data_IF_474190352146
#
_entry.id   IF_474190352146
#
_cell.length_a   1.000
_cell.length_b   1.000
_cell.length_c   1.000
_cell.angle_alpha   90.00
_cell.angle_beta   90.00
_cell.angle_gamma   90.00
#
_symmetry.space_group_name_H-M   'P 1'
#
loop_
_entity.id
_entity.type
_entity.pdbx_description
1 polymer ?
#
# COMPACT_ATOMS: atom_id res chain seq x y z
N UNK A 1 -19.13 28.84 -17.86
CA UNK A 1 -18.17 28.51 -18.48
C UNK A 1 -17.44 27.53 -17.53
N UNK A 2 -17.05 26.28 -17.33
CA UNK A 2 -16.67 25.30 -15.88
C UNK A 2 -14.96 25.98 -16.06
N UNK A 3 -14.98 26.16 -14.80
CA UNK A 3 -13.20 26.05 -14.27
C UNK A 3 -12.20 25.25 -14.91
N UNK A 4 -11.31 26.66 -15.51
CA UNK A 4 -9.95 26.11 -16.09
C UNK A 4 -9.49 24.58 -15.48
N UNK A 5 -9.20 24.52 -14.31
CA UNK A 5 -9.15 23.75 -13.18
C UNK A 5 -9.62 22.54 -12.85
N UNK A 6 -10.91 22.42 -13.10
CA UNK A 6 -11.73 21.33 -12.95
C UNK A 6 -11.86 21.13 -14.28
N UNK A 7 -11.59 21.67 -15.94
CA UNK A 7 -10.91 21.20 -16.48
C UNK A 7 -9.78 20.16 -16.70
N UNK A 8 -8.89 20.92 -16.26
CA UNK A 8 -7.49 20.08 -16.31
C UNK A 8 -7.74 18.90 -15.45
N UNK A 9 -8.68 18.87 -14.06
CA UNK A 9 -8.32 17.79 -13.47
C UNK A 9 -9.75 16.63 -13.84
N UNK A 10 -10.86 17.09 -14.57
CA UNK A 10 -10.94 15.99 -15.28
C UNK A 10 -10.13 15.47 -16.64
N UNK A 11 -9.30 16.37 -17.71
CA UNK A 11 -8.39 15.36 -18.30
C UNK A 11 -7.16 14.76 -17.56
N UNK A 12 -6.81 15.51 -16.01
CA UNK A 12 -5.69 14.13 -16.07
C UNK A 12 -6.69 13.08 -15.41
N UNK A 13 -7.98 13.48 -14.47
CA UNK A 13 -8.64 11.97 -14.82
C UNK A 13 -8.98 11.07 -15.85
N UNK A 14 -8.83 11.36 -16.94
CA UNK A 14 -9.46 10.46 -18.49
C UNK A 14 -8.18 10.39 -18.56
N UNK A 15 -6.94 10.37 -18.20
CA UNK A 15 -5.37 10.18 -18.87
C UNK A 15 -5.78 8.07 -17.69
N UNK A 16 -5.51 7.77 -18.63
CA UNK A 16 -4.82 6.23 -17.79
C UNK A 16 -3.76 6.98 -18.22
N UNK A 17 -2.57 7.12 -17.79
CA UNK A 17 -1.18 6.99 -18.30
C UNK A 17 -0.97 5.16 -18.40
N UNK A 18 -1.31 5.05 -20.44
CA UNK A 18 -1.21 4.15 -20.97
C UNK A 18 -1.31 2.71 -20.38
N UNK A 19 -1.63 1.90 -20.93
CA UNK A 19 -1.46 0.69 -20.33
C UNK A 19 -0.01 0.07 -20.70
N UNK A 20 1.17 0.75 -21.53
CA UNK A 20 2.43 0.58 -21.53
C UNK A 20 3.08 1.15 -20.15
N UNK A 21 2.38 2.28 -19.71
CA UNK A 21 2.93 3.26 -18.67
C UNK A 21 2.41 2.68 -17.23
N UNK A 22 1.19 2.44 -16.90
CA UNK A 22 0.83 0.94 -16.48
C UNK A 22 2.05 0.13 -16.26
N UNK A 23 2.53 -0.66 -17.37
CA UNK A 23 2.98 -1.88 -17.31
C UNK A 23 4.32 -1.61 -16.23
N UNK A 24 5.16 0.12 -16.93
CA UNK A 24 6.58 0.46 -16.62
C UNK A 24 6.35 0.39 -14.93
N UNK A 25 5.41 0.78 -14.59
CA UNK A 25 4.73 1.08 -12.98
C UNK A 25 4.86 -0.06 -12.17
N UNK A 26 4.28 -1.05 -12.69
CA UNK A 26 4.25 -2.52 -12.24
C UNK A 26 5.33 -3.07 -11.80
N UNK A 27 6.55 -3.17 -13.08
CA UNK A 27 7.68 -3.45 -13.46
C UNK A 27 8.56 -2.97 -12.45
N UNK A 28 8.14 -1.80 -12.22
CA UNK A 28 9.27 -0.67 -11.03
C UNK A 28 8.99 -1.27 -9.85
N UNK A 29 7.80 -1.32 -9.39
CA UNK A 29 7.45 -1.78 -7.92
C UNK A 29 7.56 -3.12 -8.01
N UNK A 30 7.80 -4.46 -8.70
CA UNK A 30 7.87 -5.33 -8.48
C UNK A 30 9.75 -5.66 -8.58
N UNK A 31 10.23 -5.03 -9.18
CA UNK A 31 11.91 -4.67 -8.93
C UNK A 31 12.24 -4.27 -7.63
N UNK A 32 11.46 -3.58 -6.94
CA UNK A 32 11.75 -2.86 -5.47
C UNK A 32 11.68 -3.08 -4.41
N UNK A 33 9.71 -3.88 -4.44
CA UNK A 33 9.81 -4.48 -3.78
C UNK A 33 10.48 -5.68 -3.48
N UNK A 34 9.86 -6.70 -4.67
CA UNK A 34 10.17 -8.05 -4.77
C UNK A 34 11.99 -8.33 -5.07
N UNK A 35 12.46 -7.86 -5.92
CA UNK A 35 13.40 -7.99 -6.37
C UNK A 35 13.76 -8.17 -7.50
N UNK A 36 12.56 -8.69 -8.46
CA UNK A 36 12.64 -8.72 -9.64
C UNK A 36 13.51 -8.36 -10.41
N UNK A 37 14.48 -8.82 -11.30
CA UNK A 37 15.21 -8.52 -12.67
C UNK A 37 14.33 -7.45 -13.30
N UNK A 38 14.68 -6.61 -13.98
CA UNK A 38 13.88 -6.10 -15.36
C UNK A 38 13.76 -7.08 -16.25
N UNK A 39 14.84 -7.54 -16.64
CA UNK A 39 14.34 -8.67 -17.64
C UNK A 39 13.63 -10.11 -17.62
N UNK A 40 13.28 -10.33 -16.72
CA UNK A 40 12.45 -11.12 -16.62
C UNK A 40 10.70 -10.52 -16.89
N UNK A 41 10.72 -9.41 -17.06
CA UNK A 41 9.62 -8.63 -17.54
C UNK A 41 9.23 -8.68 -19.42
N UNK A 42 10.33 -9.27 -20.12
CA UNK A 42 10.90 -9.04 -21.43
C UNK A 42 10.19 -9.70 -22.13
N UNK A 43 9.47 -8.78 -22.64
CA UNK A 43 8.13 -9.66 -24.03
C UNK A 43 6.68 -9.72 -23.64
N UNK A 44 6.74 -9.11 -21.79
CA UNK A 44 4.80 -9.73 -21.51
C UNK A 44 4.54 -8.64 -21.82
N UNK A 45 2.80 -8.84 -21.25
CA UNK A 45 1.90 -7.65 -21.87
C UNK A 45 1.72 -7.63 -20.61
N UNK A 46 0.69 -6.64 -20.28
CA UNK A 46 0.19 -5.86 -19.34
C UNK A 46 -0.91 -6.85 -18.61
N UNK A 47 -1.30 -8.40 -19.36
CA UNK A 47 -2.25 -8.77 -19.02
C UNK A 47 -1.25 -10.03 -18.53
N UNK A 48 -0.36 -10.22 -18.50
CA UNK A 48 0.66 -11.03 -17.83
C UNK A 48 1.21 -10.44 -16.40
N UNK A 49 1.45 -9.41 -16.67
CA UNK A 49 2.18 -8.75 -15.31
C UNK A 49 1.52 -8.49 -14.01
N UNK A 50 -0.05 -8.04 -15.03
CA UNK A 50 -0.82 -7.44 -13.64
C UNK A 50 -1.08 -8.55 -12.80
N UNK A 51 -1.73 -9.75 -13.20
CA UNK A 51 -2.08 -11.14 -11.79
C UNK A 51 -0.27 -10.85 -11.12
N UNK A 52 0.59 -10.85 -11.72
CA UNK A 52 1.72 -10.86 -10.72
C UNK A 52 1.94 -9.81 -9.70
N UNK A 53 1.48 -8.43 -9.86
CA UNK A 53 1.39 -7.60 -9.56
C UNK A 53 0.84 -7.40 -8.24
N UNK A 54 -0.76 -7.81 -8.84
CA UNK A 54 -1.71 -8.02 -7.43
C UNK A 54 -1.39 -8.86 -6.58
N UNK A 55 -0.76 -10.15 -6.93
CA UNK A 55 -0.26 -11.08 -5.75
C UNK A 55 0.27 -10.66 -4.65
N UNK A 56 1.69 -9.87 -5.23
CA UNK A 56 2.06 -9.45 -4.30
C UNK A 56 1.79 -7.90 -3.92
N UNK A 57 1.01 -6.90 -4.50
CA UNK A 57 0.71 -5.87 -3.78
C UNK A 57 -0.41 -6.10 -2.71
N UNK A 58 -1.78 -7.53 -2.57
CA UNK A 58 -1.92 -7.60 -1.92
C UNK A 58 -1.52 -8.31 -0.62
N UNK A 59 -0.94 -9.31 -0.98
CA UNK A 59 0.19 -10.03 0.17
C UNK A 59 1.09 -8.75 1.44
N UNK A 60 1.24 -7.49 0.21
CA UNK A 60 1.76 -6.27 1.11
C UNK A 60 1.14 -5.73 1.99
N UNK A 61 -0.23 -5.43 1.24
CA UNK A 61 -1.70 -4.96 2.10
C UNK A 61 -1.87 -5.76 3.27
N UNK A 62 -1.74 -6.96 3.01
CA UNK A 62 -2.40 -7.96 4.17
C UNK A 62 -1.50 -7.40 5.32
N UNK A 63 0.05 -7.57 5.10
CA UNK A 63 1.17 -7.64 5.93
C UNK A 63 1.10 -5.98 7.02
N UNK A 64 0.92 -5.19 6.37
CA UNK A 64 0.38 -3.75 7.20
C UNK A 64 -0.59 -4.00 7.33
N UNK A 65 -1.66 -4.01 7.22
CA UNK A 65 -3.14 -4.23 7.82
C UNK A 65 -2.80 -5.19 8.93
N UNK A 66 -1.90 -6.34 9.24
CA UNK A 66 -1.49 -7.05 10.58
C UNK A 66 -0.61 -6.40 11.33
N UNK A 67 0.44 -5.69 11.16
CA UNK A 67 1.12 -4.89 11.70
C UNK A 67 0.33 -4.30 11.74
N UNK A 68 0.00 -3.21 11.75
CA UNK A 68 -0.87 -2.13 12.29
C UNK A 68 -2.29 -2.64 13.38
N UNK A 69 -3.00 -3.58 13.00
CA UNK A 69 -3.58 -4.43 14.61
C UNK A 69 -2.19 -4.72 15.73
N UNK A 70 -1.70 -5.08 15.24
CA UNK A 70 -0.94 -5.96 16.33
C UNK A 70 -0.05 -4.69 16.98
N UNK A 71 0.43 -3.25 16.78
CA UNK A 71 0.43 -2.12 17.22
C UNK A 71 -0.47 -1.88 18.26
N UNK A 72 -1.70 -1.51 17.44
CA UNK A 72 -3.02 -1.10 18.60
C UNK A 72 -2.99 -2.35 19.74
N UNK A 73 -2.77 -3.50 19.47
CA UNK A 73 -3.30 -4.30 20.44
C UNK A 73 -1.90 -4.12 21.33
N UNK A 74 -0.89 -3.55 20.83
CA UNK A 74 0.60 -3.64 22.27
C UNK A 74 -0.10 -2.35 22.76
N UNK A 75 -0.06 -0.82 22.09
CA UNK A 75 -0.44 0.14 22.51
C UNK A 75 -1.54 -0.15 23.46
N UNK A 76 -3.25 -0.91 23.50
CA UNK A 76 -3.66 -0.86 24.38
C UNK A 76 -3.53 -1.68 25.65
N UNK A 77 -2.55 -2.50 25.39
CA UNK A 77 -1.99 -3.41 26.82
C UNK A 77 -0.95 -2.67 27.63
N UNK A 78 -0.49 -1.88 26.53
CA UNK A 78 0.75 -0.94 27.18
C UNK A 78 -0.28 0.20 28.38
N UNK A 79 -1.55 0.78 28.08
CA UNK A 79 -2.49 1.94 28.25
C UNK A 79 -3.19 1.32 29.40
N UNK A 80 -3.22 -0.43 29.27
CA UNK A 80 -4.07 -0.80 30.53
C UNK A 80 -3.33 -0.97 31.67
N UNK A 81 -2.16 -1.68 31.09
CA UNK A 81 -0.89 -1.37 32.44
C UNK A 81 -0.63 0.09 33.15
N UNK A 82 -0.33 0.70 32.79
CA UNK A 82 -0.09 2.08 33.36
C UNK A 82 -1.22 2.46 34.23
N UNK A 83 -2.22 2.34 33.59
CA UNK A 83 -4.29 2.69 34.40
C UNK A 83 -4.16 2.13 35.89
N UNK A 84 -3.54 0.88 35.52
CA UNK A 84 -3.63 0.04 36.72
C UNK A 84 -2.54 -0.10 37.93
N UNK A 85 -1.53 0.32 37.61
CA UNK A 85 -0.13 0.70 38.15
C UNK A 85 -0.51 1.80 39.33
N UNK A 86 -1.22 2.85 39.22
CA UNK A 86 -1.35 3.50 40.39
C UNK A 86 -2.80 3.12 41.05
N UNK A 87 -3.55 2.61 40.56
CA UNK A 87 -4.87 1.79 41.79
C UNK A 87 -4.77 0.97 42.29
N UNK A 88 -2.84 0.23 41.99
CA UNK A 88 -3.03 -0.57 43.03
C UNK A 88 -1.59 0.09 44.41
N UNK A 89 -1.18 0.99 44.00
CA UNK A 89 -0.54 2.45 44.88
C UNK A 89 -1.56 2.55 46.00
N UNK A 90 -2.89 3.31 45.70
CA UNK A 90 -3.96 3.56 46.18
C UNK A 90 -4.46 3.10 46.96
N UNK A 91 -4.62 1.50 47.15
CA UNK A 91 -5.20 0.97 47.74
C UNK A 91 -4.37 0.18 48.94
N UNK A 92 -2.82 0.50 48.98
CA UNK A 92 -2.51 -0.17 49.97
C UNK A 92 -2.17 1.07 51.40
#
# INVERSE_FOLDING_TARGET
>A
KEDPAVKRYQALKRKPQTEAQARKNMMIYLKNVVGFKMDYFKGMSYDDIRPIFERYFDSNVAFLQKTKEQIEEEESRALKRINETPAERAAK
#
